data_IF_145460645288
#
_entry.id   IF_145460645288
#
_cell.length_a   1.000
_cell.length_b   1.000
_cell.length_c   1.000
_cell.angle_alpha   90.00
_cell.angle_beta   90.00
_cell.angle_gamma   90.00
#
_symmetry.space_group_name_H-M   'P 1'
#
loop_
_entity.id
_entity.type
_entity.pdbx_description
1 polymer ?
#
# COMPACT_ATOMS: atom_id res chain seq x y z
N UNK A 1 9.35 8.12 -21.84
CA UNK A 1 9.18 9.69 -20.83
C UNK A 1 7.86 10.60 -21.10
N UNK A 2 6.56 9.42 -21.32
CA UNK A 2 5.16 10.76 -21.92
C UNK A 2 4.90 11.44 -20.56
N UNK A 3 5.18 11.81 -19.65
CA UNK A 3 4.53 11.63 -17.99
C UNK A 3 4.91 12.90 -17.31
N UNK A 4 6.67 12.78 -17.65
CA UNK A 4 7.33 14.10 -16.98
C UNK A 4 6.89 15.53 -17.47
N UNK A 5 7.32 16.44 -16.78
CA UNK A 5 7.43 17.93 -17.21
C UNK A 5 8.10 18.30 -18.21
N UNK A 6 8.44 18.63 -18.89
CA UNK A 6 9.35 18.89 -20.37
C UNK A 6 10.69 19.28 -20.29
N UNK A 7 10.40 20.19 -18.98
CA UNK A 7 11.54 20.98 -18.18
C UNK A 7 12.06 20.12 -16.85
N UNK A 8 11.76 19.19 -16.46
CA UNK A 8 12.15 18.38 -15.37
C UNK A 8 14.12 18.14 -15.53
N UNK A 9 14.85 18.36 -14.72
CA UNK A 9 16.24 17.82 -14.83
C UNK A 9 16.15 17.44 -13.45
N UNK A 10 16.66 15.76 -13.15
CA UNK A 10 17.11 15.20 -12.22
C UNK A 10 18.21 16.13 -11.24
N UNK A 11 18.38 16.45 -10.88
CA UNK A 11 19.42 17.27 -9.57
C UNK A 11 20.17 15.60 -8.85
N UNK A 12 19.46 14.64 -8.76
CA UNK A 12 20.41 13.97 -8.08
C UNK A 12 20.77 12.76 -9.57
N UNK A 13 22.28 11.76 -9.08
CA UNK A 13 21.81 10.52 -10.09
C UNK A 13 21.05 9.22 -9.52
N UNK A 14 21.22 8.38 -10.33
CA UNK A 14 20.13 7.25 -9.92
C UNK A 14 20.35 6.55 -8.41
N UNK A 15 22.06 6.10 -8.40
CA UNK A 15 21.82 6.30 -6.95
C UNK A 15 21.85 7.18 -5.83
N UNK A 16 22.10 8.41 -5.42
CA UNK A 16 21.31 9.29 -4.77
C UNK A 16 20.40 9.66 -4.50
N UNK A 17 19.16 9.33 -6.16
CA UNK A 17 18.00 9.53 -5.64
C UNK A 17 17.50 7.99 -4.91
N UNK A 18 17.56 6.76 -5.21
CA UNK A 18 17.95 5.59 -4.49
C UNK A 18 18.07 6.16 -2.62
N UNK A 19 19.33 6.79 -2.46
CA UNK A 19 19.51 6.94 -1.08
C UNK A 19 18.52 8.09 -0.43
N UNK A 20 18.02 8.73 -1.29
CA UNK A 20 17.22 10.04 -0.98
C UNK A 20 15.89 9.46 -0.43
N UNK A 21 14.99 8.14 -1.81
CA UNK A 21 14.20 7.88 -1.24
C UNK A 21 13.93 6.60 0.25
N UNK A 22 15.08 6.30 0.04
CA UNK A 22 15.05 5.48 1.38
C UNK A 22 15.25 6.42 2.57
N UNK A 23 16.14 7.29 2.66
CA UNK A 23 15.67 8.51 3.97
C UNK A 23 14.83 9.29 4.22
N UNK A 24 13.98 9.02 3.11
CA UNK A 24 12.62 9.83 3.09
C UNK A 24 11.76 9.10 3.95
N UNK A 25 11.48 7.55 3.63
CA UNK A 25 10.76 6.26 3.77
C UNK A 25 11.24 5.94 5.23
N UNK A 26 12.35 5.97 5.72
CA UNK A 26 13.08 5.71 7.29
C UNK A 26 12.66 6.89 8.02
N UNK A 27 12.47 8.49 7.72
CA UNK A 27 12.43 9.48 8.27
C UNK A 27 10.78 9.57 8.80
N UNK A 28 9.94 9.44 7.50
CA UNK A 28 8.19 9.95 7.96
C UNK A 28 7.88 8.92 8.70
N UNK A 29 8.51 6.86 8.49
CA UNK A 29 7.62 6.00 9.25
C UNK A 29 8.12 6.13 10.70
N UNK A 30 9.48 6.81 11.20
CA UNK A 30 9.96 7.05 12.27
C UNK A 30 9.26 8.06 13.04
N UNK A 31 9.51 8.92 12.09
CA UNK A 31 8.40 10.69 12.94
C UNK A 31 6.96 9.91 12.82
N UNK A 32 6.46 9.28 11.94
CA UNK A 32 4.86 9.20 11.90
C UNK A 32 4.30 8.30 13.68
N UNK A 33 5.53 6.94 13.31
CA UNK A 33 5.25 6.24 14.24
C UNK A 33 5.10 6.85 15.80
N UNK A 34 6.30 7.45 16.54
CA UNK A 34 6.09 8.23 17.10
C UNK A 34 5.33 9.51 17.73
N UNK A 35 4.96 10.06 16.55
CA UNK A 35 3.51 11.16 16.94
C UNK A 35 2.52 10.77 16.65
N UNK A 36 2.10 9.69 16.33
CA UNK A 36 0.91 9.44 16.75
C UNK A 36 0.75 7.15 17.34
N UNK A 37 1.88 7.49 18.42
CA UNK A 37 1.96 6.29 18.60
C UNK A 37 1.67 4.61 17.71
N UNK A 38 2.02 4.83 17.05
CA UNK A 38 1.98 3.60 15.89
C UNK A 38 2.66 2.51 16.14
N UNK A 39 2.39 1.27 15.87
CA UNK A 39 3.40 -0.02 15.96
C UNK A 39 3.29 0.07 14.25
N UNK A 40 4.42 -0.84 14.21
CA UNK A 40 4.70 -0.53 12.48
C UNK A 40 4.42 -2.37 12.85
N UNK A 41 3.41 -3.27 11.83
CA UNK A 41 3.02 -4.36 11.51
C UNK A 41 2.76 -4.62 10.45
N UNK A 42 3.09 -6.69 10.01
CA UNK A 42 3.16 -7.04 8.73
C UNK A 42 1.64 -7.19 8.16
N UNK A 43 1.14 -6.41 7.12
CA UNK A 43 0.18 -6.62 6.22
C UNK A 43 -0.19 -7.67 5.25
N UNK A 44 -1.05 -8.31 4.95
CA UNK A 44 -1.19 -9.29 4.03
C UNK A 44 -1.07 -8.34 2.64
N UNK A 45 -0.77 -9.09 1.02
CA UNK A 45 -0.31 -8.58 -0.07
C UNK A 45 -1.91 -9.03 -0.69
N UNK A 46 -3.00 -9.95 -0.35
CA UNK A 46 -3.65 -10.31 -1.33
C UNK A 46 -4.51 -11.16 0.00
N UNK A 47 -6.26 -11.05 -0.21
CA UNK A 47 -7.22 -11.43 0.56
C UNK A 47 -7.90 -12.07 -0.23
N UNK A 48 -8.44 -12.96 0.05
CA UNK A 48 -9.82 -13.91 -0.33
C UNK A 48 -10.65 -12.96 -1.13
N UNK A 49 -11.28 -12.90 -2.38
CA UNK A 49 -12.43 -12.56 -3.08
C UNK A 49 -13.40 -12.72 -2.39
N UNK A 50 -14.35 -11.69 -2.40
CA UNK A 50 -15.66 -11.64 -1.41
C UNK A 50 -15.71 -11.81 0.03
N UNK A 51 -14.26 -11.86 0.99
CA UNK A 51 -13.99 -11.80 1.92
C UNK A 51 -14.49 -10.41 2.77
N UNK A 52 -15.00 -9.57 2.09
CA UNK A 52 -15.22 -8.06 2.43
C UNK A 52 -13.98 -7.43 3.10
N UNK A 53 -12.83 -8.05 3.03
CA UNK A 53 -11.62 -6.96 3.83
C UNK A 53 -11.38 -6.02 2.58
N UNK A 54 -10.81 -6.36 1.29
CA UNK A 54 -10.43 -6.29 0.13
C UNK A 54 -11.28 -4.48 0.07
N UNK A 55 -10.64 -3.20 -0.55
CA UNK A 55 -11.54 -2.27 -0.39
C UNK A 55 -11.90 -2.22 -2.39
N UNK A 56 -13.44 -1.47 -2.31
CA UNK A 56 -13.63 -1.85 -3.74
C UNK A 56 -13.57 -0.08 -4.87
N UNK A 57 -12.98 0.59 -3.64
CA UNK A 57 -12.57 2.12 -4.03
C UNK A 57 -14.04 2.45 -4.12
N UNK A 58 -14.41 2.95 -5.99
CA UNK A 58 -15.54 3.81 -6.36
C UNK A 58 -16.35 2.25 -6.72
N UNK A 59 -15.54 1.43 -6.87
CA UNK A 59 -17.03 -0.12 -7.42
C UNK A 59 -16.91 -0.49 -8.26
N UNK A 60 -15.48 0.85 -9.76
CA UNK A 60 -15.77 0.50 -10.61
C UNK A 60 -14.22 -0.15 -11.11
N UNK A 61 -13.19 -0.01 -10.36
CA UNK A 61 -12.12 -0.30 -10.77
C UNK A 61 -11.99 -2.17 -10.22
N UNK A 62 -11.28 -2.37 -11.35
CA UNK A 62 -11.15 -3.93 -11.35
C UNK A 62 -9.59 -4.42 -10.57
N UNK A 63 -9.91 -4.81 -8.97
CA UNK A 63 -8.47 -5.92 -8.31
C UNK A 63 -7.89 -6.90 -8.93
N UNK A 64 -6.77 -7.53 -8.98
CA UNK A 64 -5.57 -7.97 -9.79
C UNK A 64 -6.39 -9.26 -9.08
N UNK A 65 -6.67 -10.18 -9.62
CA UNK A 65 -7.04 -11.81 -8.77
C UNK A 65 -6.38 -12.68 -9.52
N UNK A 66 -6.19 -13.69 -8.52
CA UNK A 66 -5.33 -14.99 -9.24
C UNK A 66 -5.90 -16.05 -8.33
N UNK A 67 -5.71 -17.55 -9.23
CA UNK A 67 -6.01 -19.18 -8.05
C UNK A 67 -5.03 -19.60 -7.52
N UNK A 68 -4.95 -19.63 -6.45
CA UNK A 68 -4.11 -20.66 -5.67
C UNK A 68 -3.87 -22.13 -5.97
N UNK A 69 -3.49 -22.56 -6.59
CA UNK A 69 -3.59 -24.18 -7.00
C UNK A 69 -3.87 -24.94 -5.58
N UNK A 70 -2.86 -25.30 -4.66
CA UNK A 70 -2.63 -25.32 -3.27
C UNK A 70 -3.49 -25.52 -2.52
N UNK A 71 -4.97 -24.34 -2.68
CA UNK A 71 -5.97 -23.61 -1.94
C UNK A 71 -7.07 -24.25 -2.63
N UNK A 72 -7.13 -25.32 -3.64
CA UNK A 72 -8.59 -25.43 -4.11
C UNK A 72 -9.09 -24.42 -4.88
N UNK A 73 -8.24 -24.17 -6.20
CA UNK A 73 -8.11 -23.18 -7.06
C UNK A 73 -8.95 -22.02 -6.04
N UNK A 74 -8.65 -21.22 -5.23
CA UNK A 74 -9.61 -20.56 -4.55
C UNK A 74 -8.87 -19.32 -4.82
N UNK A 75 -10.11 -18.37 -4.98
CA UNK A 75 -9.42 -17.01 -5.99
C UNK A 75 -9.16 -15.85 -4.81
N UNK A 76 -7.93 -15.54 -4.80
CA UNK A 76 -7.25 -14.28 -4.17
C UNK A 76 -7.15 -13.09 -4.50
N UNK A 77 -7.60 -11.98 -4.08
CA UNK A 77 -6.99 -10.11 -4.96
C UNK A 77 -5.83 -10.17 -4.19
N UNK A 78 -5.51 -9.47 -4.57
CA UNK A 78 -4.27 -8.02 -4.74
C UNK A 78 -4.88 -7.02 -3.59
N UNK A 79 -4.54 -6.69 -2.74
CA UNK A 79 -5.51 -5.75 -1.94
C UNK A 79 -5.45 -4.32 -2.46
N UNK A 80 -5.99 -3.43 -2.94
CA UNK A 80 -6.15 -2.07 -3.41
C UNK A 80 -5.80 -0.97 -2.34
N UNK A 81 -6.47 -1.31 -1.16
CA UNK A 81 -6.33 -0.67 -0.22
C UNK A 81 -6.33 -1.79 1.45
N UNK A 82 -6.34 -1.25 2.23
CA UNK A 82 -5.95 -2.06 3.85
C UNK A 82 -7.03 -1.30 4.95
N UNK A 83 -7.93 -0.59 4.53
CA UNK A 83 -8.80 0.59 5.73
C UNK A 83 -9.70 -0.58 6.14
N UNK A 84 -9.85 -1.73 5.39
CA UNK A 84 -10.80 -2.37 6.68
C UNK A 84 -10.00 -3.39 7.42
N UNK A 85 -9.31 -4.09 6.74
CA UNK A 85 -8.24 -4.69 7.69
C UNK A 85 -7.23 -4.08 8.52
N UNK A 86 -7.11 -2.72 8.60
CA UNK A 86 -6.07 -2.34 9.84
C UNK A 86 -7.25 -2.03 10.92
N UNK A 87 -8.53 -1.82 10.80
CA UNK A 87 -9.89 -2.07 11.75
C UNK A 87 -9.71 -3.75 12.81
N UNK A 88 -10.22 -4.26 11.84
CA UNK A 88 -9.99 -5.90 12.30
C UNK A 88 -8.68 -6.31 12.89
N UNK A 89 -7.40 -5.91 12.35
CA UNK A 89 -5.94 -6.07 13.60
C UNK A 89 -5.95 -5.46 14.72
N UNK A 90 -6.30 -4.25 14.66
CA UNK A 90 -6.39 -3.36 15.75
C UNK A 90 -7.62 -4.29 16.96
N UNK A 91 -8.44 -5.13 16.76
CA UNK A 91 -9.29 -5.70 17.32
C UNK A 91 -8.24 -7.26 17.81
N UNK A 92 -8.17 -7.57 16.63
CA UNK A 92 -7.22 -8.95 16.91
C UNK A 92 -6.05 -8.53 17.72
N UNK A 93 -5.48 -7.81 17.81
CA UNK A 93 -4.10 -7.39 17.95
C UNK A 93 -4.54 -6.73 20.16
N UNK A 94 -5.34 -6.92 19.92
CA UNK A 94 -6.08 -6.44 21.31
C UNK A 94 -5.42 -4.48 21.96
N UNK A 95 -5.04 -3.94 20.88
CA UNK A 95 -4.79 -2.66 20.60
C UNK A 95 -5.03 -1.44 21.63
N UNK A 96 -4.68 -0.99 22.42
CA UNK A 96 -5.41 0.02 23.36
C UNK A 96 -5.98 1.14 22.95
N UNK A 97 -6.78 1.86 23.73
CA UNK A 97 -6.85 3.26 22.91
C UNK A 97 -5.49 4.21 23.19
N UNK A 98 -5.46 4.92 22.50
CA UNK A 98 -4.51 5.83 21.78
C UNK A 98 -3.00 5.43 21.67
N UNK A 99 -3.27 3.73 21.07
CA UNK A 99 -2.53 3.21 20.18
C UNK A 99 -2.88 2.87 18.84
N UNK A 100 -1.79 3.18 17.96
CA UNK A 100 -2.14 2.15 16.44
C UNK A 100 -1.66 1.38 16.17
N UNK A 101 -1.78 1.51 14.74
CA UNK A 101 -0.75 0.63 13.49
C UNK A 101 -0.65 1.00 12.44
N UNK A 102 0.72 0.79 11.99
CA UNK A 102 1.07 1.11 10.22
C UNK A 102 1.41 -0.18 10.28
N UNK A 103 1.20 0.17 8.12
CA UNK A 103 1.94 -1.12 7.50
C UNK A 103 2.76 -0.54 6.55
N UNK A 104 3.64 -1.17 5.66
CA UNK A 104 4.16 -1.14 4.43
C UNK A 104 3.11 -1.33 3.39
N UNK A 105 2.04 -0.89 2.72
CA UNK A 105 0.60 -0.82 2.04
C UNK A 105 1.46 -1.54 0.41
N UNK A 106 1.74 -2.30 -0.10
CA UNK A 106 1.90 -2.38 -1.19
C UNK A 106 0.82 -2.84 -2.19
N UNK A 107 0.29 -1.88 -3.44
CA UNK A 107 -0.88 -2.48 -4.34
C UNK A 107 -0.79 -2.63 -5.67
N UNK A 108 -1.91 -3.55 -6.36
CA UNK A 108 -1.73 -3.09 -8.07
C UNK A 108 -2.93 -2.45 -8.50
N UNK A 109 -2.74 -1.19 -9.10
CA UNK A 109 -4.35 -0.44 -9.25
C UNK A 109 -4.23 -0.55 -11.10
N UNK A 110 -4.22 -1.28 -11.78
CA UNK A 110 -4.19 -2.10 -13.07
C UNK A 110 -5.38 -1.04 -14.35
N UNK A 111 -6.15 -0.54 -13.42
CA UNK A 111 -7.16 0.96 -14.34
C UNK A 111 -7.05 2.49 -13.57
N UNK A 112 -6.28 2.23 -13.13
CA UNK A 112 -5.42 3.71 -12.77
C UNK A 112 -4.91 4.38 -13.62
N UNK A 113 -5.36 5.76 -14.03
CA UNK A 113 -4.79 6.64 -15.25
C UNK A 113 -3.08 6.94 -14.79
N UNK A 114 -2.29 6.87 -15.84
CA UNK A 114 -1.09 7.33 -15.66
C UNK A 114 -0.45 8.34 -16.12
N UNK A 115 0.23 9.14 -14.67
CA UNK A 115 0.76 10.47 -15.52
C UNK A 115 2.00 10.53 -14.62
N UNK A 116 2.54 11.95 -14.01
CA UNK A 116 3.25 12.32 -13.30
C UNK A 116 3.74 11.99 -11.81
N UNK A 117 2.45 11.84 -11.34
CA UNK A 117 1.97 11.74 -9.91
C UNK A 117 1.48 9.80 -9.18
N UNK A 118 0.53 9.70 -10.58
CA UNK A 118 -0.11 8.32 -10.65
C UNK A 118 0.43 7.08 -11.38
N UNK A 119 0.56 6.34 -10.52
CA UNK A 119 1.11 4.72 -11.07
C UNK A 119 0.17 3.65 -10.47
N UNK A 120 0.07 2.74 -11.58
CA UNK A 120 -0.45 1.15 -11.31
C UNK A 120 0.11 0.74 -9.98
N UNK A 121 1.34 0.71 -9.82
CA UNK A 121 1.67 0.34 -8.62
C UNK A 121 1.73 1.79 -7.63
N UNK A 122 0.80 1.15 -6.42
CA UNK A 122 0.51 2.44 -5.23
C UNK A 122 1.12 1.70 -4.10
N UNK A 123 2.58 2.05 -3.10
CA UNK A 123 2.77 2.26 -1.81
C UNK A 123 1.95 3.25 -0.55
N UNK A 124 1.52 2.56 0.42
CA UNK A 124 1.01 3.56 1.48
C UNK A 124 1.47 3.13 3.00
N UNK A 125 1.86 4.10 3.82
CA UNK A 125 1.94 3.68 5.23
C UNK A 125 0.73 3.50 5.85
#
# INVERSE_FOLDING_TARGET
MKYFPSSYQPVLSVRETERAIKLVKDTFERELSGALRLSRVTSPLFVAKGSGINDDLNGIERPVSFEVGNFNNQKMEIVQSLAKWKRMALADYDIQPGLGLYTDMNAIRPDDDIDAIHSIYVDQW
#
